data_IF_315111166283
#
_entry.id   IF_315111166283
#
_cell.length_a   1.000
_cell.length_b   1.000
_cell.length_c   1.000
_cell.angle_alpha   90.00
_cell.angle_beta   90.00
_cell.angle_gamma   90.00
#
_symmetry.space_group_name_H-M   'P 1'
#
loop_
_entity.id
_entity.type
_entity.pdbx_description
1 polymer ?
#
# COMPACT_ATOMS: atom_id res chain seq x y z
N UNK A 1 4.62 11.09 8.81
CA UNK A 1 3.71 10.54 10.05
C UNK A 1 2.65 10.06 9.25
N UNK A 2 2.25 10.75 8.38
CA UNK A 2 0.24 10.09 8.45
C UNK A 2 0.13 9.21 6.85
N UNK A 3 1.56 8.82 6.39
CA UNK A 3 0.90 8.09 5.35
C UNK A 3 1.22 6.47 5.30
N UNK A 4 1.67 6.26 6.33
CA UNK A 4 1.58 4.76 7.08
C UNK A 4 0.57 4.37 7.20
N UNK A 5 -0.52 4.79 8.30
CA UNK A 5 -2.01 4.44 8.46
C UNK A 5 -2.61 4.31 7.41
N UNK A 6 -2.70 5.50 6.48
CA UNK A 6 -3.21 5.71 5.47
C UNK A 6 -3.08 4.32 4.58
N UNK A 7 -1.80 4.47 3.94
CA UNK A 7 -1.22 3.42 3.36
C UNK A 7 -1.97 1.70 3.97
N UNK A 8 -1.98 1.42 5.04
CA UNK A 8 -2.45 -0.08 5.77
C UNK A 8 -3.92 0.31 5.48
N UNK A 9 -4.61 1.34 6.09
CA UNK A 9 -5.97 1.53 5.68
C UNK A 9 -6.57 0.97 3.94
N UNK A 10 -5.44 1.78 2.66
CA UNK A 10 -5.93 1.55 1.46
C UNK A 10 -5.43 0.11 1.46
N UNK A 11 -4.27 -0.67 2.13
CA UNK A 11 -4.12 -1.61 1.86
C UNK A 11 -5.54 -2.75 1.82
N UNK A 12 -5.86 -2.76 3.46
CA UNK A 12 -7.49 -3.27 4.16
C UNK A 12 -8.53 -3.48 3.13
N UNK A 13 -8.76 -1.68 2.69
CA UNK A 13 -9.26 -2.13 1.53
C UNK A 13 -9.50 -2.67 0.40
N UNK A 14 -8.08 -2.79 -0.13
CA UNK A 14 -7.66 -3.55 -1.66
C UNK A 14 -7.64 -4.78 -1.53
N UNK A 15 -6.59 -5.53 -0.38
CA UNK A 15 -6.15 -6.70 -0.38
C UNK A 15 -6.73 -7.58 0.18
N UNK A 16 -7.57 -8.91 -0.84
CA UNK A 16 -7.83 -9.67 -0.20
C UNK A 16 -6.71 -10.57 1.18
N UNK A 17 -7.74 -11.27 2.12
CA UNK A 17 -6.74 -11.86 3.36
C UNK A 17 -5.34 -12.68 2.88
N UNK A 18 -6.34 -13.50 1.87
CA UNK A 18 -4.77 -13.95 1.60
C UNK A 18 -4.13 -13.75 0.91
N UNK A 19 -4.13 -12.43 0.08
CA UNK A 19 -2.83 -12.03 -0.51
C UNK A 19 -2.04 -10.72 0.15
N UNK A 20 -2.97 -10.16 1.19
CA UNK A 20 -2.23 -9.11 1.93
C UNK A 20 -1.21 -9.14 1.92
N UNK A 21 -0.19 -10.43 2.49
CA UNK A 21 1.07 -10.56 2.71
C UNK A 21 1.55 -9.65 1.35
N UNK A 22 1.43 -10.43 -0.02
CA UNK A 22 2.34 -9.97 -0.92
C UNK A 22 1.82 -8.29 -0.88
N UNK A 23 0.65 -7.78 -0.90
CA UNK A 23 0.66 -6.15 -0.89
C UNK A 23 1.72 -5.57 0.30
N UNK A 24 1.51 -6.06 1.31
CA UNK A 24 2.69 -5.86 2.44
C UNK A 24 4.16 -5.96 1.87
N UNK A 25 4.16 -6.86 1.33
CA UNK A 25 5.82 -7.28 1.09
C UNK A 25 6.28 -5.88 -0.14
N UNK A 26 4.50 -5.11 -1.26
CA UNK A 26 5.23 -4.14 -2.16
C UNK A 26 5.81 -3.33 -1.79
N UNK A 27 5.26 -2.98 -0.01
CA UNK A 27 5.81 -1.62 0.69
C UNK A 27 7.02 -1.29 1.09
N UNK A 28 7.47 -2.49 0.81
CA UNK A 28 9.27 -2.51 1.03
C UNK A 28 9.62 -1.96 -0.32
N UNK A 29 9.23 -1.87 -1.10
CA UNK A 29 9.61 -0.56 -2.31
C UNK A 29 10.32 0.61 -1.67
N UNK A 30 10.16 0.88 -0.61
CA UNK A 30 10.70 2.11 -0.32
C UNK A 30 12.22 2.13 0.76
N UNK A 31 13.42 0.66 -0.01
CA UNK A 31 14.23 0.25 0.35
C UNK A 31 14.95 0.62 -0.49
N UNK A 32 14.26 0.25 -2.38
CA UNK A 32 14.75 0.63 -3.24
C UNK A 32 14.85 2.08 -3.29
N UNK A 33 13.68 2.40 -3.44
CA UNK A 33 13.89 3.59 -3.29
C UNK A 33 15.05 5.01 -2.98
N UNK A 34 15.07 4.43 -1.38
CA UNK A 34 16.59 4.98 -0.74
C UNK A 34 17.27 5.07 -1.36
N UNK A 35 17.53 3.37 -1.82
CA UNK A 35 19.14 2.69 -2.35
C UNK A 35 19.52 3.76 -3.95
N UNK A 36 18.47 4.27 -4.73
CA UNK A 36 18.48 4.92 -6.07
C UNK A 36 18.84 6.06 -5.76
N UNK A 37 17.68 6.75 -4.49
CA UNK A 37 18.00 8.30 -4.53
C UNK A 37 19.57 8.86 -3.38
N UNK A 38 19.97 8.23 -3.11
CA UNK A 38 21.13 8.89 -1.83
C UNK A 38 22.27 8.74 -3.09
N UNK A 39 22.65 8.10 -4.08
CA UNK A 39 23.55 7.94 -4.91
C UNK A 39 23.03 9.29 -5.84
N UNK A 40 22.25 9.05 -6.33
CA UNK A 40 22.01 10.04 -6.96
C UNK A 40 21.83 11.48 -6.70
N UNK A 41 21.74 11.90 -5.24
CA UNK A 41 21.36 13.13 -4.92
C UNK A 41 23.27 13.40 -4.40
N UNK A 42 23.84 12.58 -4.02
CA UNK A 42 25.51 12.33 -3.79
C UNK A 42 26.29 12.93 -4.68
N UNK A 43 25.55 12.23 -6.03
CA UNK A 43 26.53 13.01 -7.66
C UNK A 43 25.96 14.08 -7.63
N UNK A 44 24.61 14.35 -7.81
CA UNK A 44 24.12 15.67 -7.80
C UNK A 44 25.18 16.72 -7.22
N UNK A 45 25.17 16.92 -5.71
CA UNK A 45 25.76 17.99 -5.00
C UNK A 45 27.32 18.01 -5.15
N UNK A 46 27.80 16.68 -5.75
CA UNK A 46 29.14 16.92 -5.90
C UNK A 46 29.68 17.52 -7.19
N UNK A 47 28.78 17.90 -8.17
CA UNK A 47 28.84 18.12 -9.21
C UNK A 47 28.54 20.00 -9.80
N UNK A 48 27.21 20.28 -9.28
CA UNK A 48 26.40 21.11 -9.21
C UNK A 48 26.12 21.98 -7.96
N UNK A 49 26.90 21.42 -6.65
CA UNK A 49 26.79 22.23 -5.35
C UNK A 49 25.38 21.38 -4.67
N UNK A 50 25.38 21.72 -3.30
CA UNK A 50 24.18 21.18 -2.58
C UNK A 50 23.20 21.71 -2.50
N UNK A 51 22.64 23.01 -3.22
CA UNK A 51 21.55 23.59 -3.03
C UNK A 51 20.87 22.67 -4.28
N UNK A 52 21.11 22.13 -5.35
CA UNK A 52 20.74 21.40 -6.59
C UNK A 52 20.57 19.49 -5.65
N UNK A 53 20.99 19.36 -4.46
CA UNK A 53 20.30 18.14 -4.33
C UNK A 53 18.98 18.12 -3.62
N UNK A 54 18.31 19.35 -3.08
CA UNK A 54 17.31 19.68 -2.63
C UNK A 54 16.25 19.23 -3.74
N UNK A 55 16.18 20.28 -5.34
CA UNK A 55 15.64 20.41 -6.49
C UNK A 55 15.57 18.69 -7.00
N UNK A 56 16.52 17.89 -6.67
CA UNK A 56 16.29 16.52 -7.69
C UNK A 56 15.52 16.02 -6.38
N UNK A 57 15.88 15.84 -5.46
CA UNK A 57 14.67 14.86 -4.20
C UNK A 57 13.19 15.75 -4.21
N UNK A 58 13.14 17.11 -4.60
CA UNK A 58 11.53 17.25 -4.96
C UNK A 58 11.41 17.37 -5.89
N UNK A 59 11.72 17.06 -7.18
CA UNK A 59 11.06 16.86 -8.50
C UNK A 59 11.18 15.16 -8.65
N UNK A 60 11.49 14.51 -8.12
CA UNK A 60 11.58 12.82 -7.86
C UNK A 60 10.38 12.72 -6.55
N UNK A 61 10.10 13.38 -5.93
CA UNK A 61 8.93 13.20 -5.15
C UNK A 61 7.56 13.58 -5.78
N UNK A 62 7.69 14.76 -6.73
CA UNK A 62 6.67 15.29 -7.34
C UNK A 62 6.46 13.76 -8.28
N UNK A 63 7.29 13.73 -8.93
CA UNK A 63 6.73 12.56 -10.30
C UNK A 63 6.29 11.55 -9.39
N UNK A 64 6.78 11.12 -8.14
CA UNK A 64 6.46 9.72 -7.52
C UNK A 64 4.23 10.08 -7.63
N UNK A 65 4.77 11.25 -6.54
CA UNK A 65 3.19 11.79 -6.36
C UNK A 65 1.86 11.71 -7.47
N UNK A 66 2.86 12.51 -8.70
CA UNK A 66 1.85 12.03 -10.06
C UNK A 66 1.79 10.36 -10.32
N UNK A 67 2.43 10.31 -10.13
CA UNK A 67 2.36 8.61 -10.81
C UNK A 67 1.52 8.17 -9.90
N UNK A 68 1.72 8.16 -8.29
CA UNK A 68 0.86 7.69 -7.52
C UNK A 68 -0.72 8.34 -7.40
N UNK A 69 -1.16 9.31 -7.59
CA UNK A 69 -2.67 9.93 -8.37
C UNK A 69 -3.22 8.94 -9.27
N UNK A 70 -2.47 8.54 -10.28
CA UNK A 70 -2.87 8.30 -11.07
C UNK A 70 -3.26 6.62 -10.87
N UNK A 71 -2.18 6.16 -10.29
CA UNK A 71 -2.25 4.45 -10.51
C UNK A 71 -2.97 4.17 -9.07
N UNK A 72 -3.23 4.73 -8.01
CA UNK A 72 -3.92 4.56 -6.32
C UNK A 72 -5.47 5.61 -6.51
N UNK A 73 -6.50 4.32 -6.54
CA UNK A 73 -7.82 4.64 -6.22
C UNK A 73 -8.04 4.82 -4.75
N UNK A 74 -9.13 5.43 -4.54
CA UNK A 74 -9.26 5.40 -2.93
C UNK A 74 -10.36 3.99 -2.25
N UNK A 75 -11.33 3.73 -3.81
CA UNK A 75 -12.15 2.50 -3.71
C UNK A 75 -11.54 1.71 -4.63
N UNK A 76 -11.85 0.17 -5.00
CA UNK A 76 -11.50 -0.14 -6.16
C UNK A 76 -12.68 -0.39 -6.81
N UNK A 77 -13.58 -0.26 -6.34
CA UNK A 77 -15.29 0.64 -7.42
C UNK A 77 -14.99 1.29 -8.24
N UNK A 78 -14.14 2.60 -7.53
CA UNK A 78 -13.61 3.79 -8.48
C UNK A 78 -12.24 3.46 -9.54
N UNK A 79 -12.10 2.73 -9.88
CA UNK A 79 -10.30 2.40 -10.23
C UNK A 79 -10.99 1.74 -11.79
N UNK A 80 -10.63 2.74 -13.07
CA UNK A 80 -11.24 2.38 -14.14
C UNK A 80 -10.52 1.24 -15.01
N UNK A 81 -9.54 0.74 -14.17
CA UNK A 81 -8.37 -0.14 -14.90
C UNK A 81 -8.71 -1.28 -14.37
N UNK A 82 -9.81 -1.80 -13.01
CA UNK A 82 -9.43 -3.04 -12.68
C UNK A 82 -10.64 -4.02 -13.42
N UNK A 83 -10.78 -5.03 -13.39
CA UNK A 83 -11.75 -5.62 -14.17
C UNK A 83 -12.99 -5.99 -13.02
N UNK A 84 -14.38 -6.02 -13.34
CA UNK A 84 -15.45 -6.17 -12.80
C UNK A 84 -15.21 -7.99 -11.55
N UNK A 85 -14.64 -8.67 -12.48
CA UNK A 85 -14.63 -9.74 -11.77
C UNK A 85 -13.45 -10.06 -10.58
N UNK A 86 -12.40 -8.78 -10.48
CA UNK A 86 -11.51 -9.13 -9.24
C UNK A 86 -12.04 -8.22 -8.40
N UNK A 87 -13.15 -7.10 -8.88
CA UNK A 87 -13.84 -6.55 -7.61
C UNK A 87 -14.80 -7.26 -7.20
N UNK A 88 -15.78 -8.05 -7.58
CA UNK A 88 -16.63 -9.01 -7.12
C UNK A 88 -15.53 -10.06 -6.32
N UNK A 89 -14.52 -10.66 -6.95
CA UNK A 89 -13.86 -11.33 -5.91
C UNK A 89 -13.06 -10.32 -4.43
N UNK A 90 -13.01 -9.42 -4.77
CA UNK A 90 -12.11 -8.77 -3.15
C UNK A 90 -13.48 -8.77 -2.63
N UNK A 91 -14.53 -8.02 -3.06
CA UNK A 91 -15.91 -8.24 -1.82
C UNK A 91 -16.33 -9.32 -0.93
N UNK A 92 -16.61 -10.52 -1.89
CA UNK A 92 -16.77 -11.76 -1.63
C UNK A 92 -15.83 -12.23 -0.43
N UNK A 93 -14.31 -12.31 -0.49
CA UNK A 93 -13.25 -12.87 0.21
C UNK A 93 -12.76 -11.49 1.58
N UNK A 94 -13.42 -10.98 1.20
CA UNK A 94 -13.74 -9.82 2.16
C UNK A 94 -14.98 -10.09 3.78
N UNK A 95 -15.77 -10.40 2.90
CA UNK A 95 -17.48 -10.93 3.59
C UNK A 95 -17.04 -12.21 4.32
N UNK A 96 -16.56 -13.59 3.34
CA UNK A 96 -16.23 -14.71 4.01
C UNK A 96 -14.93 -14.34 5.20
N UNK A 97 -14.37 -13.67 5.70
CA UNK A 97 -13.41 -13.74 6.24
C UNK A 97 -14.44 -13.13 7.64
N UNK A 98 -15.32 -11.98 7.51
CA UNK A 98 -16.10 -11.89 8.91
C UNK A 98 -17.41 -12.94 9.24
N UNK A 99 -17.43 -13.58 8.42
CA UNK A 99 -18.24 -14.78 8.83
C UNK A 99 -17.33 -16.15 9.85
N UNK A 100 -16.29 -16.38 8.94
CA UNK A 100 -15.36 -17.36 10.35
C UNK A 100 -14.84 -16.77 11.31
N UNK A 101 -14.23 -15.33 11.43
CA UNK A 101 -14.56 -14.88 12.81
C UNK A 101 -15.07 -15.05 13.97
N UNK A 102 -16.54 -14.78 13.03
CA UNK A 102 -17.98 -15.25 14.04
C UNK A 102 -17.97 -16.57 14.88
N UNK A 103 -17.85 -17.19 13.97
CA UNK A 103 -17.76 -18.75 13.92
C UNK A 103 -16.72 -19.21 14.99
N UNK A 104 -15.66 -18.67 15.12
CA UNK A 104 -14.35 -18.63 15.89
C UNK A 104 -14.69 -18.55 17.15
N UNK A 105 -15.13 -17.76 17.05
CA UNK A 105 -15.49 -16.54 18.65
C UNK A 105 -16.58 -17.28 19.50
N UNK A 106 -17.47 -18.00 18.67
CA UNK A 106 -18.99 -18.29 19.08
C UNK A 106 -18.17 -20.13 19.97
N UNK A 107 -17.34 -20.31 18.67
CA UNK A 107 -16.79 -21.85 19.34
C UNK A 107 -15.59 -21.89 20.25
N UNK A 108 -15.08 -20.70 20.89
CA UNK A 108 -13.59 -20.50 21.79
C UNK A 108 -14.79 -19.99 22.87
N UNK A 109 -16.02 -19.06 22.98
CA UNK A 109 -16.57 -18.74 24.38
C UNK A 109 -17.42 -20.46 24.70
N UNK A 110 -17.90 -20.95 23.93
CA UNK A 110 -18.55 -22.25 23.99
C UNK A 110 -17.73 -23.38 24.78
N UNK A 111 -16.32 -23.49 24.49
CA UNK A 111 -15.21 -24.08 25.37
C UNK A 111 -14.82 -23.28 26.95
N UNK A 112 -15.46 -22.24 26.95
CA UNK A 112 -14.82 -21.28 28.18
C UNK A 112 -16.19 -21.07 29.31
N UNK A 113 -17.34 -21.80 28.72
CA UNK A 113 -18.73 -21.83 29.38
C UNK A 113 -19.12 -23.02 29.66
N UNK A 114 -18.14 -23.90 29.70
CA UNK A 114 -17.87 -25.70 30.39
C UNK A 114 -16.38 -25.47 31.29
#
# INVERSE_FOLDING_TARGET
GLVYPALQVLIAKWAPPAEKGRFVAGLMGNTLATCVTWPLVGWVITKWGWNWGFHVITVQLVVFCVVFYFVCADSPEDHKFISEEEVAFIKEAQGATVTKKKDQLLHHYSILLF
#
